data_IF_486267281369
#
_entry.id   IF_486267281369
#
_cell.length_a   1.000
_cell.length_b   1.000
_cell.length_c   1.000
_cell.angle_alpha   90.00
_cell.angle_beta   90.00
_cell.angle_gamma   90.00
#
_symmetry.space_group_name_H-M   'P 1'
#
loop_
_entity.id
_entity.type
_entity.pdbx_description
1 polymer ?
#
# COMPACT_ATOMS: atom_id res chain seq x y z
N UNK A 1 28.18 63.32 -11.00
CA UNK A 1 28.90 62.19 -11.03
C UNK A 1 29.06 61.44 -9.73
N UNK A 2 28.65 60.37 -9.52
CA UNK A 2 28.30 59.12 -10.10
C UNK A 2 27.19 58.71 -8.90
N UNK A 3 25.89 58.62 -8.59
CA UNK A 3 25.02 57.97 -7.69
C UNK A 3 25.51 56.43 -8.17
N UNK A 4 25.90 55.99 -6.84
CA UNK A 4 25.88 54.13 -6.65
C UNK A 4 24.80 53.24 -6.78
N UNK A 5 24.02 53.20 -7.19
CA UNK A 5 22.70 52.37 -7.25
C UNK A 5 23.04 51.04 -6.81
N UNK A 6 23.11 50.17 -5.69
CA UNK A 6 23.41 49.02 -5.45
C UNK A 6 22.37 48.32 -4.84
N UNK A 7 21.50 47.07 -5.96
CA UNK A 7 20.48 46.30 -5.66
C UNK A 7 21.50 45.41 -5.46
N UNK A 8 20.60 44.46 -3.40
CA UNK A 8 21.02 43.58 -3.01
C UNK A 8 21.07 42.17 -4.10
N UNK A 9 21.62 41.47 -4.50
CA UNK A 9 21.57 40.38 -5.37
C UNK A 9 21.15 39.66 -3.92
N UNK A 10 19.69 38.82 -4.04
CA UNK A 10 19.16 38.31 -3.12
C UNK A 10 19.32 36.53 -4.19
N UNK A 11 20.12 36.08 -3.47
CA UNK A 11 20.74 34.83 -4.07
C UNK A 11 19.36 34.02 -3.29
N UNK A 12 18.62 33.46 -3.99
CA UNK A 12 17.44 32.06 -3.73
C UNK A 12 18.00 30.85 -3.79
N UNK A 13 18.84 30.33 -2.84
CA UNK A 13 19.24 28.68 -2.79
C UNK A 13 18.05 27.98 -2.61
N UNK A 14 17.32 27.61 -3.78
CA UNK A 14 16.45 26.41 -3.92
C UNK A 14 17.31 25.01 -3.54
N UNK A 15 17.26 24.65 -2.46
CA UNK A 15 17.29 23.27 -1.62
C UNK A 15 16.80 22.14 -2.57
N UNK A 16 17.12 22.06 -3.12
CA UNK A 16 15.98 20.79 -3.99
C UNK A 16 16.24 19.60 -3.05
N UNK A 17 14.63 19.60 -2.69
CA UNK A 17 14.29 18.00 -1.35
C UNK A 17 14.46 17.07 -2.56
N UNK A 18 15.50 16.59 -2.58
CA UNK A 18 15.40 14.59 -3.35
C UNK A 18 13.86 14.64 -2.23
N UNK A 19 12.61 13.79 -3.30
CA UNK A 19 11.77 13.07 -2.87
C UNK A 19 12.61 11.54 -2.18
N UNK A 20 13.26 11.64 -1.19
CA UNK A 20 13.81 10.42 -0.60
C UNK A 20 12.10 9.45 -0.62
N UNK A 21 11.81 8.58 -1.78
CA UNK A 21 11.13 7.70 -1.11
C UNK A 21 11.20 6.97 0.13
N UNK A 22 10.81 6.88 1.15
CA UNK A 22 11.08 6.14 2.68
C UNK A 22 10.55 5.12 2.66
N UNK A 23 10.28 4.05 3.08
CA UNK A 23 9.64 2.90 3.50
C UNK A 23 9.61 3.47 4.91
N UNK A 24 8.38 3.26 5.48
CA UNK A 24 7.67 3.85 6.75
C UNK A 24 6.99 2.69 7.55
N UNK A 25 7.27 2.14 8.49
CA UNK A 25 6.75 0.96 9.15
C UNK A 25 5.40 2.06 8.91
N UNK A 26 3.98 1.22 8.54
CA UNK A 26 2.77 1.68 8.98
C UNK A 26 1.77 0.48 9.43
N UNK A 27 2.28 -0.33 10.28
CA UNK A 27 1.38 -1.43 11.09
C UNK A 27 0.81 -0.95 11.82
N UNK A 28 0.84 -0.26 12.75
CA UNK A 28 0.26 0.26 13.80
C UNK A 28 -1.00 1.40 13.37
N UNK A 29 -0.29 2.20 12.64
CA UNK A 29 -1.16 3.00 11.43
C UNK A 29 -2.29 2.33 11.13
N UNK A 30 -2.35 1.10 10.20
CA UNK A 30 -2.88 0.90 9.50
C UNK A 30 -3.84 -0.10 10.57
N UNK A 31 -4.02 -0.10 11.59
CA UNK A 31 -3.86 -1.12 12.36
C UNK A 31 -3.58 -2.85 12.04
N UNK A 32 -2.92 -2.78 11.47
CA UNK A 32 -2.24 -4.51 10.96
C UNK A 32 -2.42 -5.26 12.46
N UNK A 33 -2.74 -6.46 12.41
CA UNK A 33 -2.43 -7.61 13.50
C UNK A 33 -2.41 -9.33 12.11
N UNK A 34 -2.40 -8.90 11.17
CA UNK A 34 -2.21 -10.38 10.79
C UNK A 34 -0.44 -11.12 10.45
N UNK A 35 0.05 -11.99 10.00
CA UNK A 35 0.90 -13.10 10.44
C UNK A 35 0.72 -13.70 9.47
N UNK A 36 2.38 -14.26 9.30
CA UNK A 36 2.47 -15.28 8.53
C UNK A 36 2.97 -15.41 6.69
N UNK A 37 2.64 -16.16 6.29
CA UNK A 37 2.69 -15.88 4.53
C UNK A 37 2.03 -14.72 3.99
N UNK A 38 2.33 -13.74 3.12
CA UNK A 38 1.69 -12.66 2.76
C UNK A 38 1.42 -12.70 0.87
N UNK A 39 -0.24 -12.56 1.57
CA UNK A 39 -0.23 -12.82 -0.71
C UNK A 39 -1.25 -10.98 -1.08
N UNK A 40 -1.18 -10.51 -2.07
CA UNK A 40 -1.58 -9.20 -2.17
C UNK A 40 -2.34 -9.48 -3.24
N UNK A 41 -3.65 -8.87 -3.14
CA UNK A 41 -4.93 -8.76 -4.34
C UNK A 41 -5.78 -7.35 -3.90
N UNK A 42 -6.28 -6.75 -5.00
CA UNK A 42 -7.72 -6.45 -5.20
C UNK A 42 -8.52 -6.87 -4.88
N UNK A 43 -8.98 -7.55 -3.71
CA UNK A 43 -10.03 -8.60 -3.74
C UNK A 43 -11.52 -8.06 -4.06
N UNK A 44 -11.69 -6.62 -3.77
CA UNK A 44 -13.21 -6.22 -3.75
C UNK A 44 -13.11 -5.00 -5.56
N UNK A 45 -12.10 -4.99 -6.05
CA UNK A 45 -11.90 -4.60 -7.48
C UNK A 45 -12.19 -2.79 -6.78
N UNK A 46 -11.87 -2.09 -5.82
CA UNK A 46 -12.03 -0.78 -5.50
C UNK A 46 -10.37 -0.24 -5.91
N UNK A 47 -9.64 -1.08 -6.11
CA UNK A 47 -8.03 0.20 -6.97
C UNK A 47 -7.64 0.21 -5.57
N UNK A 48 -7.76 -0.64 -4.97
CA UNK A 48 -6.47 -0.85 -3.47
C UNK A 48 -6.00 -1.96 -3.06
N UNK A 49 -5.02 -2.41 -3.14
CA UNK A 49 -4.78 -3.62 -2.76
C UNK A 49 -4.73 -3.92 -1.33
N UNK A 50 -5.29 -5.02 -1.11
CA UNK A 50 -5.75 -5.64 -0.18
C UNK A 50 -4.62 -6.24 0.53
N UNK A 51 -5.01 -7.70 1.43
CA UNK A 51 -4.02 -7.92 2.08
C UNK A 51 -4.21 -9.52 2.72
N UNK A 52 -3.97 -10.53 2.18
CA UNK A 52 -3.91 -11.82 2.96
C UNK A 52 -3.03 -12.23 3.60
N UNK A 53 -2.78 -12.36 4.69
CA UNK A 53 -1.73 -12.93 6.24
C UNK A 53 -2.55 -13.90 6.92
N UNK A 54 -3.06 -15.22 6.72
CA UNK A 54 -3.42 -16.22 7.24
C UNK A 54 -5.10 -15.54 7.54
N UNK A 55 -5.26 -14.17 7.29
CA UNK A 55 -6.85 -13.92 6.96
C UNK A 55 -6.90 -12.52 5.88
N UNK A 56 -8.05 -12.51 5.62
CA UNK A 56 -8.03 -11.45 4.61
C UNK A 56 -8.11 -10.19 4.96
N UNK A 57 -7.59 -8.63 4.68
CA UNK A 57 -7.82 -7.54 5.20
C UNK A 57 -8.34 -6.84 4.03
N UNK A 58 -8.93 -5.87 4.19
CA UNK A 58 -9.50 -4.58 2.88
C UNK A 58 -8.76 -4.04 3.29
N UNK A 59 -8.07 -3.05 2.45
CA UNK A 59 -7.49 -1.85 2.43
C UNK A 59 -7.95 -0.72 2.22
N UNK A 60 -8.85 0.17 3.03
CA UNK A 60 -10.01 1.40 3.30
C UNK A 60 -8.79 2.48 2.24
N UNK A 61 -8.46 2.55 1.14
CA UNK A 61 -7.92 3.38 0.47
C UNK A 61 -6.60 3.93 1.18
N UNK A 62 -5.59 3.22 1.93
CA UNK A 62 -4.39 3.28 2.46
C UNK A 62 -4.77 4.35 4.04
N UNK A 63 -6.11 4.38 4.25
CA UNK A 63 -6.01 4.73 6.03
C UNK A 63 -6.12 3.70 6.61
N UNK A 64 -6.40 2.21 6.38
CA UNK A 64 -6.63 0.81 7.47
C UNK A 64 -7.14 -0.26 7.00
N UNK A 65 -6.20 -1.31 7.42
CA UNK A 65 -6.49 -2.46 6.65
C UNK A 65 -8.21 -3.20 7.98
N UNK A 66 -9.23 -3.57 7.31
CA UNK A 66 -10.17 -3.93 7.96
C UNK A 66 -10.43 -5.44 8.07
N UNK A 67 -9.95 -6.56 8.59
CA UNK A 67 -10.45 -7.67 8.50
C UNK A 67 -12.14 -8.12 7.21
N UNK A 68 -11.76 -8.94 6.94
CA UNK A 68 -12.91 -9.07 5.65
C UNK A 68 -13.88 -9.91 6.14
N UNK A 69 -14.44 -10.22 7.67
CA UNK A 69 -15.36 -10.93 8.01
C UNK A 69 -16.39 -11.36 7.13
N UNK A 70 -16.69 -10.81 6.94
CA UNK A 70 -17.98 -10.99 5.83
C UNK A 70 -17.85 -11.62 4.27
N UNK A 71 -15.90 -12.03 4.11
CA UNK A 71 -15.61 -12.93 3.23
C UNK A 71 -16.03 -14.51 2.99
N UNK A 72 -16.18 -15.18 2.38
CA UNK A 72 -15.34 -16.34 2.24
C UNK A 72 -14.47 -17.10 1.72
N UNK A 73 -13.41 -15.60 1.70
CA UNK A 73 -12.08 -16.03 1.54
C UNK A 73 -11.43 -17.12 3.33
N UNK A 74 -10.83 -18.22 2.48
CA UNK A 74 -10.27 -19.10 3.73
C UNK A 74 -8.88 -18.35 4.39
N UNK A 75 -9.15 -18.99 5.59
CA UNK A 75 -7.25 -18.91 6.06
C UNK A 75 -6.18 -19.39 5.74
N UNK A 76 -5.10 -18.95 6.50
CA UNK A 76 -3.93 -20.40 6.15
C UNK A 76 -3.07 -19.53 4.60
N UNK A 77 -2.45 -20.21 3.98
CA UNK A 77 -1.67 -19.19 2.70
C UNK A 77 -2.43 -19.45 1.43
N UNK A 78 -2.32 -18.45 0.78
CA UNK A 78 -2.72 -18.16 -0.54
C UNK A 78 -2.20 -17.82 -1.47
N UNK A 79 -2.69 -17.94 -2.60
CA UNK A 79 -2.18 -17.58 -4.34
C UNK A 79 -3.18 -16.61 -5.03
N UNK A 80 -3.07 -15.62 -4.96
CA UNK A 80 -4.48 -14.69 -6.46
C UNK A 80 -3.99 -14.86 -7.93
N UNK A 81 -5.10 -14.60 -8.14
CA UNK A 81 -4.83 -14.78 -9.96
C UNK A 81 -5.68 -14.78 -10.35
N UNK A 82 -6.30 -14.24 -11.93
CA UNK A 82 -7.25 -14.53 -12.51
C UNK A 82 -7.35 -15.77 -13.19
N UNK A 83 -7.95 -16.85 -12.28
CA UNK A 83 -7.50 -18.07 -13.20
C UNK A 83 -8.17 -18.57 -14.80
N UNK A 84 -9.59 -18.25 -14.64
CA UNK A 84 -10.27 -18.11 -15.68
C UNK A 84 -10.71 -17.20 -16.83
N UNK A 85 -9.89 -16.14 -16.82
CA UNK A 85 -9.75 -14.69 -17.23
C UNK A 85 -11.02 -14.26 -17.52
N UNK A 86 -12.26 -14.20 -16.75
CA UNK A 86 -13.40 -13.63 -15.91
C UNK A 86 -13.15 -12.03 -15.59
N UNK A 87 -11.62 -11.38 -15.30
CA UNK A 87 -11.64 -9.81 -14.70
C UNK A 87 -11.79 -10.48 -13.10
N UNK A 88 -12.65 -11.21 -12.59
CA UNK A 88 -12.43 -11.14 -11.09
C UNK A 88 -11.19 -12.17 -10.29
N UNK A 89 -10.28 -11.50 -9.65
CA UNK A 89 -9.39 -12.29 -8.69
C UNK A 89 -9.80 -13.51 -8.22
N UNK A 90 -9.29 -14.65 -8.83
CA UNK A 90 -9.27 -15.84 -7.92
C UNK A 90 -8.26 -15.96 -6.91
N UNK A 91 -8.98 -17.17 -5.81
CA UNK A 91 -8.16 -17.67 -4.70
C UNK A 91 -8.23 -19.09 -4.54
N UNK A 92 -6.73 -19.55 -4.53
CA UNK A 92 -6.10 -20.71 -4.33
C UNK A 92 -5.58 -20.95 -3.10
N UNK A 93 -6.29 -21.40 -2.03
CA UNK A 93 -5.40 -22.04 -0.98
C UNK A 93 -4.63 -23.03 -1.37
N UNK A 94 -3.56 -23.30 -0.72
CA UNK A 94 -2.83 -24.34 -0.36
C UNK A 94 -2.35 -24.50 0.97
N UNK A 95 -2.65 -25.73 1.34
CA UNK A 95 -2.46 -26.16 2.62
C UNK A 95 -1.01 -27.24 2.58
N UNK A 96 -0.01 -26.81 2.83
CA UNK A 96 1.37 -27.77 2.90
C UNK A 96 1.13 -28.49 4.22
N UNK A 97 1.34 -29.72 4.22
CA UNK A 97 1.43 -30.76 5.80
C UNK A 97 2.71 -29.88 6.46
#
# INVERSE_FOLDING_TARGET
MKMKCILPIIVLVFSSSRLKSQFIDATEKLGFSGGGKAAFADYNNDGFVDIHAGSLFINNRGNKLVPATESNAPGGSVVWGDFDNDGNIDLFQYTGA
#
